data_IF_343707657159
#
_entry.id   IF_343707657159
#
_cell.length_a   1.000
_cell.length_b   1.000
_cell.length_c   1.000
_cell.angle_alpha   90.00
_cell.angle_beta   90.00
_cell.angle_gamma   90.00
#
_symmetry.space_group_name_H-M   'P 1'
#
loop_
_entity.id
_entity.type
_entity.pdbx_description
1 polymer ?
#
# COMPACT_ATOMS: atom_id res chain seq x y z
N UNK A 1 -24.64 -19.00 -5.70
CA UNK A 1 -23.28 -18.68 -6.42
C UNK A 1 -22.78 -17.09 -5.87
N UNK A 2 -23.47 -16.46 -5.08
CA UNK A 2 -22.75 -14.67 -5.16
C UNK A 2 -22.20 -14.51 -4.24
N UNK A 3 -22.47 -14.86 -3.18
CA UNK A 3 -21.79 -14.50 -1.51
C UNK A 3 -19.99 -14.36 -1.50
N UNK A 4 -19.95 -15.77 -2.57
CA UNK A 4 -17.99 -15.91 -2.08
C UNK A 4 -17.55 -15.05 -2.75
N UNK A 5 -17.98 -14.93 -4.27
CA UNK A 5 -17.33 -14.07 -5.22
C UNK A 5 -17.13 -12.52 -4.37
N UNK A 6 -18.27 -11.66 -3.78
CA UNK A 6 -17.88 -10.63 -3.27
C UNK A 6 -17.22 -11.03 -1.97
N UNK A 7 -16.88 -11.53 -1.21
CA UNK A 7 -16.01 -11.42 -0.36
C UNK A 7 -14.62 -11.97 -0.93
N UNK A 8 -14.13 -12.31 -1.84
CA UNK A 8 -13.22 -12.58 -2.85
C UNK A 8 -12.84 -11.18 -3.63
N UNK A 9 -13.75 -10.44 -4.19
CA UNK A 9 -13.28 -8.66 -4.14
C UNK A 9 -12.91 -8.35 -3.36
N UNK A 10 -13.90 -7.99 -1.89
CA UNK A 10 -13.22 -7.35 -1.21
C UNK A 10 -11.48 -7.76 -0.41
N UNK A 11 -11.56 -8.77 0.16
CA UNK A 11 -10.61 -9.01 -0.22
C UNK A 11 -8.89 -9.01 -0.90
N UNK A 12 -9.34 -9.03 -2.16
CA UNK A 12 -8.64 -8.83 -3.22
C UNK A 12 -8.22 -6.80 -3.50
N UNK A 13 -9.54 -6.56 -3.13
CA UNK A 13 -9.37 -5.15 -3.31
C UNK A 13 -8.39 -4.43 -2.01
N UNK A 14 -8.66 -4.33 -0.22
CA UNK A 14 -8.07 -4.80 0.64
C UNK A 14 -6.73 -5.10 0.63
N UNK A 15 -6.08 -5.91 -0.33
CA UNK A 15 -4.94 -6.36 -0.42
C UNK A 15 -4.21 -5.41 -1.06
N UNK A 16 -4.45 -5.51 -2.33
CA UNK A 16 -4.16 -4.28 -3.17
C UNK A 16 -4.30 -3.11 -2.94
N UNK A 17 -4.96 -2.47 -1.75
CA UNK A 17 -4.97 -1.03 -1.53
C UNK A 17 -3.50 -0.94 -0.11
N UNK A 18 -3.14 -1.88 0.03
CA UNK A 18 -2.43 -1.92 0.93
C UNK A 18 -0.86 -2.41 0.02
N UNK A 19 -0.61 -3.04 -0.56
CA UNK A 19 0.02 -4.12 -0.95
C UNK A 19 0.94 -2.93 -2.30
N UNK A 20 0.00 -2.17 -3.26
CA UNK A 20 0.51 -1.20 -4.20
C UNK A 20 1.38 -0.19 -3.49
N UNK A 21 0.50 0.96 -2.73
CA UNK A 21 1.99 2.01 -2.12
C UNK A 21 2.64 1.75 -1.31
N UNK A 22 2.75 0.66 -1.03
CA UNK A 22 4.08 -0.15 0.07
C UNK A 22 5.23 -0.62 -1.00
N UNK A 23 4.72 -1.09 -1.99
CA UNK A 23 5.60 -2.09 -2.82
C UNK A 23 6.35 -0.52 -3.93
N UNK A 24 5.61 0.44 -4.42
CA UNK A 24 5.26 1.35 -4.94
C UNK A 24 6.18 2.33 -4.25
N UNK A 25 6.30 2.62 -2.78
CA UNK A 25 7.29 3.57 -2.31
C UNK A 25 8.20 2.83 -2.04
N UNK A 26 8.22 2.15 -1.35
CA UNK A 26 9.36 0.62 -1.68
C UNK A 26 10.93 1.11 -2.86
N UNK A 27 10.17 0.36 -4.40
CA UNK A 27 10.87 0.60 -5.37
C UNK A 27 11.11 2.22 -5.33
N UNK A 28 10.04 3.10 -5.26
CA UNK A 28 10.73 4.65 -5.62
C UNK A 28 11.25 5.22 -4.85
N UNK A 29 11.44 4.68 -3.44
CA UNK A 29 12.50 5.68 -2.21
C UNK A 29 13.70 4.35 -2.72
N UNK A 30 13.68 3.45 -3.11
CA UNK A 30 15.30 2.64 -3.35
C UNK A 30 15.91 3.43 -4.34
N UNK A 31 15.17 3.59 -5.52
CA UNK A 31 16.00 4.11 -7.10
C UNK A 31 15.99 5.34 -6.62
N UNK A 32 15.35 6.18 -5.59
CA UNK A 32 15.73 7.69 -5.71
C UNK A 32 17.32 7.41 -4.34
N UNK A 33 17.02 6.39 -3.07
CA UNK A 33 18.41 6.26 -2.51
C UNK A 33 20.16 6.21 -3.00
N UNK A 34 19.81 5.29 -4.40
CA UNK A 34 20.64 4.70 -5.26
C UNK A 34 21.36 5.95 -5.76
N UNK A 35 19.91 6.86 -6.81
CA UNK A 35 20.72 8.34 -7.02
C UNK A 35 21.31 9.12 -6.14
N UNK A 36 20.85 9.34 -5.20
CA UNK A 36 21.24 10.33 -3.82
C UNK A 36 22.31 9.62 -2.82
N UNK A 37 22.50 8.33 -2.96
CA UNK A 37 23.54 8.00 -2.15
C UNK A 37 23.15 7.66 -0.42
N UNK A 38 21.90 8.19 -0.47
CA UNK A 38 20.93 8.56 1.06
C UNK A 38 20.72 6.71 1.64
N UNK A 39 20.65 5.72 0.81
CA UNK A 39 20.68 4.42 1.16
C UNK A 39 20.65 4.08 2.66
N UNK A 40 19.58 4.19 3.44
CA UNK A 40 17.89 3.29 3.01
C UNK A 40 17.10 4.36 3.85
N UNK A 41 18.15 5.66 3.73
CA UNK A 41 16.86 6.95 4.20
C UNK A 41 15.71 7.56 3.49
N UNK A 42 15.50 7.62 2.35
CA UNK A 42 14.46 7.57 1.21
C UNK A 42 13.68 6.37 1.32
N UNK A 43 14.34 5.36 0.94
CA UNK A 43 13.29 3.76 1.05
C UNK A 43 12.88 3.93 2.14
N UNK A 44 12.94 3.61 3.47
CA UNK A 44 12.40 3.86 4.91
C UNK A 44 11.25 5.19 5.02
N UNK A 45 11.45 6.51 4.08
CA UNK A 45 10.66 7.25 4.29
C UNK A 45 9.02 6.96 3.50
N UNK A 46 9.52 6.34 2.06
CA UNK A 46 8.60 6.47 1.33
C UNK A 46 7.57 5.20 1.48
N UNK A 47 8.53 3.72 1.84
CA UNK A 47 7.76 2.69 3.19
C UNK A 47 6.59 3.57 4.26
N UNK A 48 7.16 4.05 5.02
CA UNK A 48 6.07 4.92 6.06
C UNK A 48 5.24 5.39 5.25
N UNK A 49 5.14 6.40 4.19
CA UNK A 49 4.30 6.99 3.87
C UNK A 49 3.38 6.11 3.26
N UNK A 50 4.14 5.03 2.16
CA UNK A 50 2.95 4.21 1.73
C UNK A 50 2.28 3.53 2.64
N UNK A 51 2.64 2.95 4.32
CA UNK A 51 2.09 2.16 4.67
C UNK A 51 0.97 3.09 5.56
N UNK A 52 1.28 4.16 5.68
CA UNK A 52 0.40 5.50 6.19
C UNK A 52 -0.83 5.04 5.43
N UNK A 53 -0.68 5.71 3.84
CA UNK A 53 -1.37 5.66 3.23
C UNK A 53 -2.71 4.46 2.37
N UNK A 54 -1.69 3.54 2.89
CA UNK A 54 -2.52 2.08 2.63
C UNK A 54 -3.81 1.58 4.05
N UNK A 55 -2.68 1.93 5.23
CA UNK A 55 -3.63 1.66 6.42
C UNK A 55 -4.97 3.00 6.31
N UNK A 56 -4.77 4.19 5.37
CA UNK A 56 -5.84 4.96 5.33
C UNK A 56 -7.15 4.56 4.54
N UNK A 57 -6.55 4.24 3.13
CA UNK A 57 -7.51 3.47 2.25
C UNK A 57 -8.14 2.11 2.63
N UNK A 58 -7.20 1.25 3.41
CA UNK A 58 -7.87 0.40 3.84
C UNK A 58 -9.13 0.43 4.68
N UNK A 59 -8.85 1.62 5.80
CA UNK A 59 -9.79 2.13 6.72
C UNK A 59 -10.77 2.68 6.11
N UNK A 60 -10.39 3.65 4.87
CA UNK A 60 -11.59 3.78 4.55
C UNK A 60 -12.39 3.08 3.31
N UNK A 61 -12.35 2.00 3.17
CA UNK A 61 -12.84 0.93 2.29
C UNK A 61 -13.92 0.21 3.28
N UNK A 62 -13.11 -0.14 4.51
CA UNK A 62 -14.40 -0.61 5.68
C UNK A 62 -15.01 -0.04 6.16
N UNK A 63 -14.62 1.63 6.04
CA UNK A 63 -15.79 2.50 6.51
C UNK A 63 -16.33 2.76 5.83
N UNK A 64 -16.44 2.62 4.35
CA UNK A 64 -17.66 2.72 3.09
C UNK A 64 -18.39 1.35 3.32
N UNK A 65 -18.08 0.57 3.58
CA UNK A 65 -18.73 -0.74 3.32
C UNK A 65 -19.34 -0.92 5.11
N UNK A 66 -19.54 -0.30 6.20
CA UNK A 66 -20.59 -0.16 7.06
C UNK A 66 -21.40 0.50 6.94
#
# INVERSE_FOLDING_TARGET
MNGVLWSFKIVSELGLSVTVPLVGGAFLGSYLDRNLNTSPKLTLSFILIGLFLGLYSMYKIVKDSI
#
